data_IF_921287240814
#
_entry.id   IF_921287240814
#
_cell.length_a   1.000
_cell.length_b   1.000
_cell.length_c   1.000
_cell.angle_alpha   90.00
_cell.angle_beta   90.00
_cell.angle_gamma   90.00
#
_symmetry.space_group_name_H-M   'P 1'
#
loop_
_entity.id
_entity.type
_entity.pdbx_description
1 polymer ?
#
# COMPACT_ATOMS: atom_id res chain seq x y z
N UNK A 1 -14.06 -4.55 -0.49
CA UNK A 1 -12.96 -4.17 -0.74
C UNK A 1 -12.82 -2.45 -0.22
N UNK A 2 -11.50 -2.52 -1.01
CA UNK A 2 -10.58 -1.53 -0.17
C UNK A 2 -9.99 -0.22 -1.84
N UNK A 3 -11.17 0.09 -2.03
CA UNK A 3 -10.85 0.83 -3.37
C UNK A 3 -10.30 2.17 -3.23
N UNK A 4 -9.74 2.65 -4.09
CA UNK A 4 -9.05 3.57 -3.59
C UNK A 4 -9.53 4.41 -5.02
N UNK A 5 -9.93 5.56 -4.52
CA UNK A 5 -10.53 6.79 -5.42
C UNK A 5 -9.41 7.88 -5.66
N UNK A 6 -8.83 8.10 -6.54
CA UNK A 6 -7.65 9.35 -6.59
C UNK A 6 -8.28 9.67 -7.74
N UNK A 7 -7.78 11.26 -7.78
CA UNK A 7 -8.70 12.28 -8.53
C UNK A 7 -9.73 11.70 -9.39
N UNK A 8 -10.53 10.96 -9.32
CA UNK A 8 -11.89 10.53 -9.99
C UNK A 8 -11.83 9.20 -10.30
N UNK A 9 -10.28 8.86 -9.88
CA UNK A 9 -10.28 7.47 -10.34
C UNK A 9 -10.48 6.21 -9.61
N UNK A 10 -11.28 5.22 -9.91
CA UNK A 10 -11.30 4.24 -8.95
C UNK A 10 -9.85 3.12 -9.09
N UNK A 11 -9.20 3.11 -8.09
CA UNK A 11 -8.20 1.88 -8.16
C UNK A 11 -8.49 0.36 -7.51
N UNK A 12 -8.28 -0.40 -7.67
CA UNK A 12 -8.30 -1.50 -7.24
C UNK A 12 -6.84 -2.19 -6.41
N UNK A 13 -6.94 -1.85 -5.15
CA UNK A 13 -5.49 -2.44 -4.64
C UNK A 13 -4.75 -4.04 -4.63
N UNK A 14 -5.71 -4.88 -4.94
CA UNK A 14 -5.45 -6.34 -5.42
C UNK A 14 -4.78 -6.32 -6.57
N UNK A 15 -4.60 -5.34 -7.25
CA UNK A 15 -3.93 -5.63 -8.35
C UNK A 15 -2.34 -5.26 -8.21
N UNK A 16 -2.16 -4.21 -7.51
CA UNK A 16 -1.04 -3.99 -7.08
C UNK A 16 -0.30 -4.85 -6.11
N UNK A 17 -1.08 -5.53 -5.02
CA UNK A 17 -0.39 -6.54 -4.26
C UNK A 17 -0.40 -7.65 -4.82
N UNK A 18 -0.96 -8.12 -6.07
CA UNK A 18 -1.03 -9.33 -6.28
C UNK A 18 1.07 -8.97 -7.03
N UNK A 19 1.19 -8.28 -7.77
CA UNK A 19 2.62 -7.76 -8.26
C UNK A 19 3.79 -7.93 -7.51
N UNK A 20 3.48 -6.59 -6.03
CA UNK A 20 4.26 -6.62 -5.49
C UNK A 20 4.76 -7.67 -4.46
N UNK A 21 3.38 -8.99 -4.48
CA UNK A 21 3.93 -10.09 -3.47
C UNK A 21 4.72 -10.87 -4.16
N UNK A 22 5.27 -10.75 -5.43
CA UNK A 22 5.62 -11.58 -6.74
C UNK A 22 7.76 -10.99 -6.45
N UNK A 23 7.69 -9.97 -5.63
CA UNK A 23 9.14 -9.77 -5.41
C UNK A 23 9.87 -10.69 -4.35
N UNK A 24 10.71 -10.99 -4.45
CA UNK A 24 11.77 -12.07 -3.48
C UNK A 24 11.96 -10.97 -2.55
N UNK A 25 12.05 -9.70 -1.88
CA UNK A 25 12.14 -8.82 -0.90
C UNK A 25 10.43 -9.10 -0.10
N UNK A 26 9.86 -9.11 -0.48
CA UNK A 26 8.72 -8.78 -0.15
C UNK A 26 7.55 -10.00 0.43
N UNK A 27 7.86 -9.88 2.47
CA UNK A 27 7.53 -10.93 2.54
C UNK A 27 5.56 -10.75 2.49
N UNK A 28 5.12 -9.70 2.89
CA UNK A 28 3.72 -9.38 2.67
C UNK A 28 3.30 -8.31 2.56
N UNK A 29 2.13 -7.52 1.88
CA UNK A 29 2.40 -5.80 1.31
C UNK A 29 0.44 -5.81 1.57
N UNK A 30 0.41 -4.83 1.97
CA UNK A 30 -1.36 -4.09 2.09
C UNK A 30 -1.01 -3.22 0.83
N UNK A 31 -1.26 -2.61 0.42
CA UNK A 31 -1.61 -1.36 -0.86
C UNK A 31 -3.21 -0.71 -0.55
N UNK A 32 -2.58 0.43 -0.04
CA UNK A 32 -3.70 1.43 0.62
C UNK A 32 -4.06 2.74 -0.10
N UNK A 33 -5.08 3.21 0.19
CA UNK A 33 -5.22 4.89 -0.31
C UNK A 33 -5.49 5.79 1.12
N UNK A 34 -4.10 6.70 0.77
CA UNK A 34 -3.80 7.61 2.45
C UNK A 34 -4.24 8.76 1.52
N UNK A 35 -4.60 10.41 2.98
CA UNK A 35 -5.28 10.79 2.47
C UNK A 35 -4.08 12.01 1.64
N UNK A 36 -4.39 12.57 0.14
CA UNK A 36 -4.17 13.60 -0.46
C UNK A 36 -5.01 14.67 -0.43
N UNK A 37 -4.35 16.00 -0.29
CA UNK A 37 -5.03 17.17 -0.60
C UNK A 37 -5.55 17.35 -1.57
N UNK A 38 -4.78 17.29 -3.05
CA UNK A 38 -5.16 17.16 -4.51
C UNK A 38 -6.29 16.48 -4.85
N UNK A 39 -6.09 15.11 -4.50
CA UNK A 39 -6.39 14.19 -5.42
C UNK A 39 -7.89 13.35 -4.06
N UNK A 40 -7.40 13.49 -3.29
CA UNK A 40 -8.50 13.28 -2.07
C UNK A 40 -7.46 11.94 -1.76
N UNK A 41 -7.18 10.82 -2.24
CA UNK A 41 -6.49 9.85 -1.93
C UNK A 41 -5.75 9.39 -3.15
N UNK A 42 -4.20 8.96 -2.28
CA UNK A 42 -3.40 8.21 -3.48
C UNK A 42 -2.73 7.33 -2.92
N UNK A 43 -2.28 6.05 -3.88
CA UNK A 43 -2.01 4.90 -3.67
C UNK A 43 -0.54 4.76 -2.40
N UNK A 44 -0.60 4.18 -1.66
CA UNK A 44 0.49 3.27 -0.90
C UNK A 44 0.53 2.27 -0.46
N UNK A 45 1.71 1.60 -0.69
CA UNK A 45 2.51 -0.04 -0.39
C UNK A 45 2.70 0.05 0.69
N UNK A 46 2.08 -0.77 2.06
CA UNK A 46 2.76 -1.16 3.10
C UNK A 46 3.23 -2.07 3.02
N UNK A 47 4.95 -2.54 2.90
CA UNK A 47 5.19 -3.85 2.82
C UNK A 47 6.26 -4.18 3.84
N UNK A 48 5.78 -5.27 4.19
CA UNK A 48 6.66 -6.33 5.51
C UNK A 48 7.63 -7.07 4.67
N UNK A 49 9.24 -6.71 4.54
CA UNK A 49 9.93 -7.18 3.86
C UNK A 49 10.80 -8.33 4.29
N UNK A 50 10.75 -9.52 3.82
CA UNK A 50 10.98 -10.83 3.66
C UNK A 50 12.74 -10.56 5.25
N UNK A 51 13.44 -9.87 4.83
CA UNK A 51 14.89 -9.33 5.90
C UNK A 51 14.45 -8.20 5.91
N UNK A 52 14.70 -7.70 7.26
CA UNK A 52 13.78 -6.78 7.93
C UNK A 52 15.13 -5.32 7.71
N UNK A 53 16.25 -5.93 7.74
CA UNK A 53 17.17 -5.27 7.31
C UNK A 53 17.64 -4.29 5.80
N UNK A 54 16.87 -4.77 4.96
CA UNK A 54 16.24 -4.35 3.62
C UNK A 54 15.83 -3.50 3.70
N UNK A 55 14.63 -2.96 5.01
CA UNK A 55 13.50 -2.13 4.71
C UNK A 55 14.36 -0.70 4.46
N UNK A 56 13.90 0.50 3.90
CA UNK A 56 15.06 0.98 3.67
C UNK A 56 14.41 2.19 2.52
N UNK A 57 14.91 3.45 1.73
CA UNK A 57 15.05 4.21 0.77
C UNK A 57 15.17 3.50 -0.98
N UNK A 58 16.54 2.24 -0.66
CA UNK A 58 16.92 1.58 -1.85
C UNK A 58 15.95 0.47 -1.89
N UNK A 59 15.47 -0.40 -0.87
CA UNK A 59 14.01 -1.38 -1.14
C UNK A 59 13.07 -0.25 -2.20
N UNK A 60 12.12 0.58 -0.87
CA UNK A 60 11.46 1.27 -1.39
C UNK A 60 11.41 1.59 -2.99
N UNK A 61 12.76 2.42 -3.76
CA UNK A 61 12.96 2.96 -4.99
C UNK A 61 12.69 1.57 -6.20
N UNK A 62 13.49 0.39 -5.26
CA UNK A 62 13.26 -1.03 -6.27
C UNK A 62 11.95 -1.58 -6.17
N UNK A 63 11.27 -1.02 -5.25
CA UNK A 63 9.60 -1.98 -5.65
C UNK A 63 8.85 -0.63 -5.89
N UNK A 64 9.19 0.27 -6.28
CA UNK A 64 8.57 1.64 -7.32
C UNK A 64 9.04 1.29 -8.81
N UNK A 65 9.60 1.31 -8.89
CA UNK A 65 10.83 0.62 -10.14
C UNK A 65 9.83 -0.94 -10.82
N UNK A 66 9.89 -1.77 -9.88
CA UNK A 66 9.03 -3.47 -10.11
C UNK A 66 7.79 -2.90 -10.51
N UNK A 67 6.97 -2.12 -9.63
CA UNK A 67 5.55 -1.89 -10.18
C UNK A 67 5.57 -0.98 -11.35
N UNK A 68 6.47 -0.23 -11.96
CA UNK A 68 5.70 1.07 -12.72
C UNK A 68 6.26 0.01 -13.96
N UNK A 69 7.08 -1.53 -14.13
CA UNK A 69 7.60 -2.25 -14.85
C UNK A 69 6.10 -3.22 -15.37
N UNK A 70 5.38 -3.32 -14.41
CA UNK A 70 4.28 -4.44 -14.66
C UNK A 70 2.59 -3.74 -14.42
N UNK A 71 2.97 -2.48 -14.12
CA UNK A 71 1.46 -1.81 -13.86
C UNK A 71 1.18 -0.74 -14.93
N UNK A 72 0.17 -0.03 -15.12
CA UNK A 72 0.16 1.38 -15.58
C UNK A 72 0.49 2.14 -14.38
N UNK A 73 0.49 3.48 -14.47
CA UNK A 73 1.28 4.42 -13.90
C UNK A 73 0.85 4.58 -12.73
N UNK A 74 -0.99 4.67 -13.25
CA UNK A 74 -2.15 5.82 -11.98
C UNK A 74 -1.93 4.65 -11.13
N UNK A 75 -1.84 2.82 -10.98
CA UNK A 75 -2.18 2.37 -10.59
C UNK A 75 -1.06 1.72 -9.36
N UNK A 76 -0.03 2.32 -10.04
CA UNK A 76 1.75 2.05 -9.07
C UNK A 76 1.39 2.70 -7.61
N UNK A 77 2.04 2.51 -6.67
CA UNK A 77 2.00 3.11 -5.78
C UNK A 77 3.13 4.35 -5.94
N UNK A 78 2.53 4.92 -5.23
CA UNK A 78 3.49 6.67 -4.81
C UNK A 78 4.36 6.49 -3.76
N UNK A 79 4.11 5.84 -2.93
CA UNK A 79 5.07 6.21 -1.61
C UNK A 79 4.93 4.74 -1.24
N UNK A 80 6.02 4.13 -0.42
CA UNK A 80 6.15 2.83 0.31
C UNK A 80 6.98 2.88 1.60
N UNK A 81 6.09 2.60 2.49
CA UNK A 81 6.50 2.23 4.10
C UNK A 81 6.94 0.53 4.57
N UNK A 82 7.25 0.66 5.21
CA UNK A 82 8.02 -0.69 6.12
C UNK A 82 7.05 -0.99 7.17
N UNK A 83 6.65 -1.76 7.58
CA UNK A 83 6.70 -2.29 9.07
C UNK A 83 7.15 -4.21 8.71
N UNK A 84 7.70 -3.88 10.15
CA UNK A 84 8.52 -5.97 10.72
C UNK A 84 7.31 -6.97 10.53
N UNK A 85 5.75 -6.19 10.82
CA UNK A 85 4.61 -7.60 10.19
C UNK A 85 3.63 -6.64 10.06
N UNK A 86 2.88 -7.24 9.23
CA UNK A 86 1.65 -6.11 8.91
C UNK A 86 0.49 -7.11 10.10
N UNK A 87 -0.39 -6.55 10.78
CA UNK A 87 -1.65 -6.87 11.34
C UNK A 87 -2.32 -7.62 10.56
N UNK A 88 -2.73 -9.10 11.01
CA UNK A 88 -4.17 -9.49 10.59
C UNK A 88 -4.95 -10.16 11.31
N UNK A 89 -5.88 -10.68 11.03
CA UNK A 89 -7.48 -10.91 12.23
C UNK A 89 -6.74 -12.30 12.33
N UNK A 90 -7.80 -12.86 13.24
CA UNK A 90 -7.41 -14.30 14.08
C UNK A 90 -7.37 -15.72 13.30
N UNK A 91 -8.00 -15.13 11.86
CA UNK A 91 -8.49 -15.71 10.58
C UNK A 91 -7.59 -16.02 9.82
N UNK A 92 -6.23 -15.18 9.70
CA UNK A 92 -5.56 -15.18 8.42
C UNK A 92 -5.32 -13.96 7.57
N UNK A 93 -6.41 -13.56 7.34
CA UNK A 93 -7.01 -11.90 6.70
C UNK A 93 -6.21 -10.98 6.75
N UNK A 94 -5.18 -10.26 6.17
CA UNK A 94 -4.69 -9.14 6.49
C UNK A 94 -5.88 -8.07 6.53
N UNK A 95 -5.24 -7.22 8.04
CA UNK A 95 -6.54 -6.56 8.48
C UNK A 95 -6.22 -4.92 8.35
N UNK A 96 -6.31 -5.15 6.78
CA UNK A 96 -5.99 -3.80 5.93
C UNK A 96 -6.58 -2.63 6.64
N UNK A 97 -8.20 -2.39 7.21
CA UNK A 97 -8.73 -1.33 7.52
C UNK A 97 -7.49 -0.89 8.89
N UNK A 98 -7.14 -1.26 9.99
CA UNK A 98 -6.26 -1.22 10.81
C UNK A 98 -5.04 -0.56 10.59
N UNK A 99 -4.48 -1.06 9.23
CA UNK A 99 -2.99 -0.28 8.81
C UNK A 99 -3.44 0.95 7.79
N UNK A 100 -4.77 1.07 7.29
CA UNK A 100 -5.40 1.94 6.96
C UNK A 100 -5.60 3.54 7.49
N UNK A 101 -6.24 2.86 9.00
CA UNK A 101 -6.46 4.28 10.14
C UNK A 101 -5.26 4.82 10.59
N UNK A 102 -4.08 4.03 10.20
CA UNK A 102 -3.11 4.82 10.96
C UNK A 102 -2.71 6.10 10.04
N UNK A 103 -2.89 5.87 9.09
CA UNK A 103 -2.63 6.99 7.74
C UNK A 103 -3.87 8.32 7.63
N UNK A 104 -4.94 7.71 8.27
CA UNK A 104 -6.29 8.64 7.61
C UNK A 104 -6.82 9.46 9.02
N UNK A 105 -6.36 8.44 10.21
CA UNK A 105 -6.29 9.04 11.67
C UNK A 105 -7.72 10.02 11.78
N UNK A 106 -7.83 11.43 12.53
CA UNK A 106 -8.65 11.97 12.33
C UNK A 106 -9.60 12.38 11.63
N UNK A 107 -9.00 12.27 10.49
CA UNK A 107 -9.34 13.07 8.84
C UNK A 107 -10.61 12.07 8.63
N UNK A 108 -10.39 10.73 9.05
CA UNK A 108 -11.87 9.59 8.73
C UNK A 108 -13.25 10.46 9.04
N UNK A 109 -12.91 11.08 10.66
CA UNK A 109 -14.38 11.76 10.89
C UNK A 109 -14.84 12.88 10.40
N UNK A 110 -14.28 13.10 9.19
CA UNK A 110 -14.82 14.42 8.11
C UNK A 110 -15.51 13.60 7.22
N UNK A 111 -15.40 12.43 6.76
CA UNK A 111 -16.16 11.29 5.56
C UNK A 111 -17.87 11.65 5.95
N UNK A 112 -18.06 11.43 7.10
CA UNK A 112 -18.97 10.98 7.85
C UNK A 112 -20.01 12.36 7.92
#
# INVERSE_FOLDING_TARGET
>A
AFMIISGGVNIYPQEAENILIGHPKVADVAVIGVPNEEFGEEVKAVVQPADWADAGPDLAQELMIFARERLSPIKCPRSIDFEAELPRHPTGKLYKRLIRDRYWGKRESRIV
#
